data_IF_830426377794
#
_entry.id   IF_830426377794
#
_cell.length_a   1.000
_cell.length_b   1.000
_cell.length_c   1.000
_cell.angle_alpha   90.00
_cell.angle_beta   90.00
_cell.angle_gamma   90.00
#
_symmetry.space_group_name_H-M   'P 1'
#
loop_
_entity.id
_entity.type
_entity.pdbx_description
1 polymer ?
#
# COMPACT_ATOMS: atom_id res chain seq x y z
N UNK A 1 -65.06 -6.59 -27.13
CA UNK A 1 -64.25 -6.76 -25.53
C UNK A 1 -62.98 -7.45 -25.92
N UNK A 2 -63.16 -8.67 -26.73
CA UNK A 2 -61.57 -9.75 -27.42
C UNK A 2 -60.52 -8.75 -27.58
N UNK A 3 -61.05 -8.21 -28.75
CA UNK A 3 -59.91 -7.52 -29.28
C UNK A 3 -59.09 -6.23 -28.78
N UNK A 4 -59.11 -5.69 -27.43
CA UNK A 4 -58.70 -4.37 -26.37
C UNK A 4 -57.63 -5.61 -25.69
N UNK A 5 -58.07 -6.80 -25.01
CA UNK A 5 -56.96 -7.35 -24.20
C UNK A 5 -56.25 -7.99 -25.02
N UNK A 6 -56.18 -8.27 -25.88
CA UNK A 6 -54.98 -8.83 -26.88
C UNK A 6 -53.82 -7.74 -26.88
N UNK A 7 -54.22 -6.36 -27.28
CA UNK A 7 -53.20 -5.47 -27.49
C UNK A 7 -52.61 -4.76 -26.39
N UNK A 8 -53.59 -5.19 -24.50
CA UNK A 8 -52.96 -4.46 -24.03
C UNK A 8 -51.89 -5.37 -23.44
N UNK A 9 -51.81 -6.87 -23.46
CA UNK A 9 -51.10 -7.93 -23.22
C UNK A 9 -49.47 -7.84 -23.98
N UNK A 10 -49.70 -7.93 -25.03
CA UNK A 10 -48.27 -7.43 -25.56
C UNK A 10 -47.54 -5.98 -25.42
N UNK A 11 -48.53 -5.18 -25.09
CA UNK A 11 -47.74 -4.14 -24.42
C UNK A 11 -46.99 -3.55 -23.37
N UNK A 12 -47.34 -4.87 -22.65
CA UNK A 12 -47.43 -4.84 -21.19
C UNK A 12 -45.64 -6.29 -21.26
N UNK A 13 -45.99 -7.19 -22.14
CA UNK A 13 -44.63 -7.96 -22.73
C UNK A 13 -43.39 -7.05 -22.98
N UNK A 14 -43.68 -5.87 -23.93
CA UNK A 14 -42.72 -5.25 -24.85
C UNK A 14 -42.00 -4.24 -23.31
N UNK A 15 -42.74 -3.89 -22.60
CA UNK A 15 -42.19 -3.17 -21.36
C UNK A 15 -41.38 -3.99 -20.59
N UNK A 16 -41.49 -5.31 -20.08
CA UNK A 16 -40.62 -6.24 -19.27
C UNK A 16 -39.84 -6.44 -19.79
N UNK A 17 -39.22 -6.95 -21.52
CA UNK A 17 -37.81 -7.03 -22.15
C UNK A 17 -36.92 -6.11 -22.32
N UNK A 18 -37.92 -4.65 -22.15
CA UNK A 18 -37.09 -3.43 -22.35
C UNK A 18 -36.15 -3.21 -20.87
N UNK A 19 -36.66 -3.50 -19.80
CA UNK A 19 -36.09 -3.51 -18.00
C UNK A 19 -34.62 -4.47 -18.37
N UNK A 20 -34.56 -5.54 -19.05
CA UNK A 20 -33.63 -5.83 -18.70
C UNK A 20 -32.69 -6.00 -19.76
N UNK A 21 -32.25 -5.30 -20.59
CA UNK A 21 -31.17 -4.59 -21.26
C UNK A 21 -30.64 -3.79 -20.41
N UNK A 22 -30.64 -2.89 -19.41
CA UNK A 22 -29.95 -1.89 -19.01
C UNK A 22 -29.08 -2.86 -17.51
N UNK A 23 -29.21 -3.69 -16.88
CA UNK A 23 -28.24 -4.41 -16.23
C UNK A 23 -26.63 -3.99 -16.77
N UNK A 24 -26.78 -3.18 -15.49
CA UNK A 24 -25.16 -2.24 -15.64
C UNK A 24 -23.94 -3.80 -15.70
N UNK A 25 -23.33 -3.39 -16.89
CA UNK A 25 -22.40 -4.97 -17.45
C UNK A 25 -21.46 -4.43 -15.92
N UNK A 26 -21.61 -5.63 -15.00
CA UNK A 26 -20.22 -5.66 -13.81
C UNK A 26 -19.10 -6.01 -15.00
N UNK A 27 -18.05 -4.95 -15.28
CA UNK A 27 -17.52 -5.16 -15.73
C UNK A 27 -16.18 -5.72 -14.87
N UNK A 28 -15.28 -6.52 -15.32
CA UNK A 28 -14.72 -7.75 -14.20
C UNK A 28 -13.71 -6.65 -13.64
N UNK A 29 -13.16 -6.58 -12.46
CA UNK A 29 -11.68 -6.05 -12.07
C UNK A 29 -10.54 -6.41 -13.13
N UNK A 30 -10.03 -5.02 -13.54
CA UNK A 30 -8.79 -5.33 -14.13
C UNK A 30 -7.67 -5.94 -13.15
N UNK A 31 -7.11 -6.95 -13.81
CA UNK A 31 -6.11 -7.62 -13.55
C UNK A 31 -4.59 -6.84 -12.93
N UNK A 32 -4.05 -6.85 -12.34
CA UNK A 32 -2.82 -6.81 -11.98
C UNK A 32 -1.84 -7.85 -11.08
N UNK A 33 -0.53 -7.73 -11.18
CA UNK A 33 0.76 -8.44 -9.97
C UNK A 33 0.19 -8.43 -8.75
N UNK A 34 0.00 -7.24 -8.40
CA UNK A 34 0.25 -6.51 -6.68
C UNK A 34 -0.68 -5.91 -6.77
N UNK A 35 -1.24 -5.40 -5.45
CA UNK A 35 -1.85 -4.84 -5.15
C UNK A 35 -0.80 -3.59 -3.81
N UNK A 36 -0.06 -2.89 -3.72
CA UNK A 36 0.76 -2.71 -3.27
C UNK A 36 0.76 -1.11 -2.16
N UNK A 37 0.42 -0.73 -1.11
CA UNK A 37 0.22 0.04 -0.19
C UNK A 37 1.23 0.65 0.45
N UNK A 38 1.52 1.79 0.16
CA UNK A 38 2.84 2.98 0.34
C UNK A 38 2.88 3.26 1.51
N UNK A 39 3.02 2.94 3.20
CA UNK A 39 2.41 3.84 4.01
C UNK A 39 3.58 4.05 4.89
N UNK A 40 3.74 5.52 4.44
CA UNK A 40 4.26 6.55 4.70
C UNK A 40 4.45 7.00 6.16
N UNK A 41 5.32 7.16 6.95
CA UNK A 41 5.15 7.69 9.07
C UNK A 41 5.67 9.36 8.13
N UNK A 42 4.76 10.39 8.83
CA UNK A 42 5.18 11.24 8.66
C UNK A 42 4.91 11.89 10.07
N UNK A 43 5.16 11.19 10.88
CA UNK A 43 4.96 11.52 12.52
C UNK A 43 6.36 12.56 12.77
N UNK A 44 6.63 12.88 14.15
CA UNK A 44 7.11 14.42 14.83
C UNK A 44 8.36 13.85 14.46
N UNK A 45 9.15 12.75 14.50
CA UNK A 45 10.25 12.57 13.77
C UNK A 45 11.21 12.89 12.83
N UNK A 46 9.72 12.79 11.80
CA UNK A 46 10.18 13.11 10.35
C UNK A 46 10.36 14.82 10.54
N UNK A 47 10.98 15.79 10.50
CA UNK A 47 11.01 16.92 9.99
C UNK A 47 10.93 17.47 8.89
N UNK A 48 10.77 18.37 8.40
CA UNK A 48 10.64 18.97 6.88
C UNK A 48 11.48 18.25 5.77
N UNK A 49 13.12 18.28 6.49
CA UNK A 49 14.08 17.95 5.18
C UNK A 49 13.79 16.26 5.19
N UNK A 50 13.67 15.67 6.15
CA UNK A 50 13.82 14.18 5.76
C UNK A 50 12.33 14.24 5.63
N UNK A 51 10.87 14.46 5.43
CA UNK A 51 9.95 14.47 4.52
C UNK A 51 10.56 14.66 2.84
N UNK A 52 10.96 15.56 2.87
CA UNK A 52 11.15 16.35 1.52
C UNK A 52 12.41 14.97 0.80
N UNK A 53 13.22 14.02 1.85
CA UNK A 53 13.66 12.96 1.36
C UNK A 53 13.16 11.86 0.83
N UNK A 54 12.22 11.46 2.06
CA UNK A 54 11.28 10.34 1.60
C UNK A 54 10.67 10.46 0.30
N UNK A 55 9.80 11.97 0.12
CA UNK A 55 8.79 11.91 -1.00
C UNK A 55 9.66 11.92 -2.19
N UNK A 56 11.00 12.56 -2.40
CA UNK A 56 11.89 12.28 -3.37
C UNK A 56 12.49 11.02 -3.51
N UNK A 57 12.43 10.46 -2.83
CA UNK A 57 13.18 8.71 -2.75
C UNK A 57 11.89 7.81 -3.29
N UNK A 58 10.53 8.23 -2.99
CA UNK A 58 9.48 7.68 -3.26
C UNK A 58 9.22 7.70 -5.11
N UNK A 59 9.33 8.88 -5.10
CA UNK A 59 9.18 9.90 -6.38
C UNK A 59 9.93 8.65 -7.39
N UNK A 60 11.20 9.36 -7.11
CA UNK A 60 12.82 8.32 -7.64
C UNK A 60 12.25 6.95 -7.88
N UNK A 61 12.09 6.51 -7.02
CA UNK A 61 12.23 5.09 -6.66
C UNK A 61 10.79 4.52 -8.03
N UNK A 62 9.41 5.14 -7.90
CA UNK A 62 8.40 4.38 -8.87
C UNK A 62 8.91 4.40 -10.24
N UNK A 63 9.68 5.59 -10.45
CA UNK A 63 10.02 5.92 -11.90
C UNK A 63 11.36 5.87 -12.38
N UNK A 64 12.35 4.40 -11.04
CA UNK A 64 13.56 4.10 -11.51
C UNK A 64 13.06 2.82 -12.53
N UNK A 65 13.89 2.64 -13.46
CA UNK A 65 14.12 1.79 -14.87
C UNK A 65 13.92 0.58 -14.20
N UNK A 66 14.73 0.01 -12.94
CA UNK A 66 14.73 -1.11 -12.50
C UNK A 66 13.67 -1.32 -11.88
N UNK A 67 12.77 -0.80 -11.44
CA UNK A 67 11.24 -1.43 -10.68
C UNK A 67 10.20 -0.99 -12.06
N UNK A 68 10.47 -0.55 -12.79
CA UNK A 68 9.74 -0.67 -14.30
C UNK A 68 10.01 -2.08 -14.81
N UNK A 69 11.34 -2.44 -15.32
CA UNK A 69 11.60 -3.52 -15.73
C UNK A 69 11.37 -4.88 -14.52
N UNK A 70 10.92 -4.72 -13.68
CA UNK A 70 10.48 -5.61 -12.54
C UNK A 70 8.95 -5.73 -13.00
N UNK A 71 8.53 -4.79 -12.88
CA UNK A 71 6.75 -4.40 -13.17
C UNK A 71 6.56 -5.39 -14.33
N UNK A 72 7.06 -4.65 -15.56
CA UNK A 72 7.42 -5.90 -17.13
C UNK A 72 7.31 -6.80 -17.16
N UNK A 73 8.26 -7.60 -16.22
CA UNK A 73 8.00 -9.19 -15.75
C UNK A 73 7.51 -9.63 -15.51
N UNK A 74 6.37 -9.22 -14.69
CA UNK A 74 5.21 -9.71 -14.17
C UNK A 74 4.16 -10.39 -15.11
N UNK A 75 3.25 -10.99 -14.72
CA UNK A 75 1.84 -11.96 -15.68
C UNK A 75 1.07 -11.10 -16.36
N UNK A 76 0.97 -9.72 -15.31
CA UNK A 76 -0.28 -8.24 -15.79
C UNK A 76 0.87 -7.44 -16.68
N UNK A 77 1.86 -7.32 -16.21
CA UNK A 77 2.97 -6.20 -16.50
C UNK A 77 2.70 -5.04 -15.87
N UNK A 78 1.35 -4.72 -14.71
CA UNK A 78 1.35 -3.65 -13.78
C UNK A 78 1.10 -4.45 -12.65
N UNK A 79 1.32 -3.15 -11.72
CA UNK A 79 0.91 -3.45 -10.49
C UNK A 79 0.11 -2.16 -10.15
N UNK A 80 -0.89 -1.87 -8.86
CA UNK A 80 -1.75 -0.68 -8.66
C UNK A 80 -1.12 -0.72 -6.83
N UNK A 81 -0.85 1.14 -6.99
CA UNK A 81 -0.08 1.36 -5.57
C UNK A 81 -0.76 2.73 -5.42
N UNK A 82 -1.13 2.24 -3.87
CA UNK A 82 -1.67 3.45 -3.04
C UNK A 82 -0.56 4.34 -2.29
N UNK A 83 -0.77 5.46 -1.99
CA UNK A 83 0.10 6.10 -1.45
C UNK A 83 -0.43 6.43 -0.20
N UNK A 84 -0.35 6.45 0.80
CA UNK A 84 -0.84 6.92 2.02
C UNK A 84 0.01 7.75 3.40
N UNK A 85 -0.31 8.80 4.14
CA UNK A 85 0.82 8.65 4.71
C UNK A 85 -0.12 8.66 6.45
N UNK A 86 0.88 8.20 7.26
CA UNK A 86 -0.16 8.41 8.92
C UNK A 86 0.93 8.87 9.40
N UNK A 87 0.59 8.89 11.19
CA UNK A 87 1.27 9.34 12.38
C UNK A 87 0.62 9.06 13.45
N UNK A 88 -0.24 9.69 14.57
CA UNK A 88 -0.94 9.37 15.43
C UNK A 88 -2.12 8.46 15.01
N UNK A 89 -3.11 8.49 16.75
CA UNK A 89 -4.21 7.60 16.41
C UNK A 89 -5.10 8.92 15.37
N UNK A 90 -5.50 8.02 14.70
CA UNK A 90 -6.75 8.82 13.91
C UNK A 90 -5.63 9.67 12.77
N UNK A 91 -4.77 9.96 12.68
CA UNK A 91 -3.79 10.96 11.89
C UNK A 91 -3.82 9.73 10.51
N UNK A 92 -4.67 9.20 9.83
CA UNK A 92 -4.26 8.76 8.83
C UNK A 92 -5.11 9.14 7.12
N UNK A 93 -4.69 9.20 6.20
CA UNK A 93 -4.56 9.78 4.52
C UNK A 93 -4.11 9.54 3.75
N UNK A 94 -5.41 8.68 2.26
CA UNK A 94 -4.90 8.51 1.35
C UNK A 94 -4.61 9.68 0.66
N UNK A 95 -3.28 9.66 0.27
CA UNK A 95 -2.91 11.19 -0.49
C UNK A 95 -3.16 10.63 -2.38
N UNK A 96 -2.27 9.29 -2.30
CA UNK A 96 -2.64 9.07 -3.99
C UNK A 96 -3.12 7.56 -3.84
N UNK A 97 -4.31 7.63 -4.18
CA UNK A 97 -5.53 6.67 -4.28
C UNK A 97 -4.85 5.45 -5.46
N UNK A 98 -5.72 4.55 -5.81
CA UNK A 98 -5.09 3.30 -6.24
C UNK A 98 -5.21 3.35 -7.94
N UNK A 99 -3.77 3.91 -7.97
CA UNK A 99 -3.14 4.04 -9.82
C UNK A 99 -2.46 2.76 -10.20
N UNK A 100 -2.98 2.47 -11.43
CA UNK A 100 -2.32 1.30 -12.11
C UNK A 100 -0.67 1.94 -12.60
N UNK A 101 0.61 1.26 -12.17
CA UNK A 101 1.51 1.42 -12.70
C UNK A 101 1.95 0.58 -13.81
N UNK A 102 2.06 0.40 -15.13
CA UNK A 102 1.97 -0.34 -16.72
C UNK A 102 3.19 -0.03 -17.03
N UNK A 103 3.82 1.18 -16.72
CA UNK A 103 5.30 1.67 -17.67
C UNK A 103 5.44 3.26 -17.28
N UNK A 104 6.61 4.05 -17.97
CA UNK A 104 7.59 5.34 -17.45
C UNK A 104 6.41 5.86 -17.30
N UNK A 105 5.08 6.08 -18.26
CA UNK A 105 4.54 7.53 -18.29
C UNK A 105 3.35 7.48 -17.06
N UNK A 106 3.22 6.42 -16.50
CA UNK A 106 2.10 6.23 -15.16
C UNK A 106 2.93 6.50 -13.91
N UNK A 107 4.28 5.81 -14.19
CA UNK A 107 5.23 6.16 -12.96
C UNK A 107 5.34 7.34 -12.97
N UNK A 108 5.69 7.95 -14.04
CA UNK A 108 6.12 9.44 -13.88
C UNK A 108 5.24 10.32 -12.87
N UNK A 109 3.89 10.38 -13.81
CA UNK A 109 2.62 11.19 -13.17
C UNK A 109 2.45 10.91 -11.57
N UNK A 110 2.54 9.09 -11.60
CA UNK A 110 2.24 9.27 -9.76
C UNK A 110 3.21 9.83 -9.41
N UNK A 111 4.79 9.74 -9.65
CA UNK A 111 5.83 10.25 -9.56
C UNK A 111 5.98 11.91 -8.61
N UNK A 112 5.49 12.75 -10.13
CA UNK A 112 4.81 14.19 -10.03
C UNK A 112 4.24 14.25 -9.05
N UNK A 113 2.66 14.15 -9.13
CA UNK A 113 1.47 13.97 -8.31
C UNK A 113 2.81 14.28 -6.74
N UNK A 114 3.09 13.10 -6.46
CA UNK A 114 3.59 12.89 -5.06
C UNK A 114 4.21 13.70 -4.65
N UNK A 115 5.29 15.06 -5.75
CA UNK A 115 5.80 15.52 -5.12
C UNK A 115 5.21 16.72 -4.85
N UNK A 116 4.02 16.89 -5.74
CA UNK A 116 2.90 18.56 -5.69
C UNK A 116 2.53 18.34 -4.28
N UNK A 117 2.10 17.04 -3.36
CA UNK A 117 1.14 17.42 -2.11
C UNK A 117 2.00 17.09 -1.00
N UNK A 118 0.87 18.74 -0.31
CA UNK A 118 1.85 18.56 0.90
C UNK A 118 1.76 17.95 1.64
N UNK A 119 2.67 17.44 3.34
CA UNK A 119 2.32 16.58 4.11
C UNK A 119 0.85 16.75 4.71
N UNK A 120 0.22 15.57 4.73
CA UNK A 120 -0.90 15.35 5.84
C UNK A 120 -0.26 15.99 6.92
N UNK A 121 -0.16 15.07 7.83
CA UNK A 121 0.01 15.64 9.65
C UNK A 121 1.27 15.34 10.05
N UNK A 122 1.38 15.77 11.63
CA UNK A 122 2.66 15.67 11.99
C UNK A 122 2.42 15.71 13.55
N UNK A 123 2.14 14.20 14.33
CA UNK A 123 1.96 13.77 15.71
C UNK A 123 2.59 12.12 16.01
N UNK A 124 1.95 11.79 16.88
CA UNK A 124 2.74 10.53 17.37
C UNK A 124 2.63 9.41 16.52
N UNK A 125 3.49 8.42 16.44
CA UNK A 125 3.81 7.17 15.95
C UNK A 125 2.92 6.25 16.42
N UNK A 126 1.89 5.76 15.41
CA UNK A 126 0.66 4.59 15.37
C UNK A 126 0.94 3.98 14.12
N UNK A 127 2.07 3.02 13.99
CA UNK A 127 2.08 2.08 13.32
C UNK A 127 1.16 0.94 13.01
N UNK A 128 0.48 0.52 13.96
CA UNK A 128 -1.04 -0.35 14.13
C UNK A 128 -1.98 0.35 13.58
N UNK A 129 -2.33 1.68 13.83
CA UNK A 129 -3.39 2.60 12.93
C UNK A 129 -3.13 2.82 11.35
N UNK A 130 -1.35 2.79 11.01
CA UNK A 130 -1.14 2.93 9.74
C UNK A 130 -1.33 1.88 8.88
N UNK A 131 -1.33 0.66 9.73
CA UNK A 131 -2.01 -0.65 9.49
C UNK A 131 -2.98 -1.13 9.30
N UNK A 132 -3.86 -0.83 10.10
CA UNK A 132 -5.12 -0.98 10.04
C UNK A 132 -5.92 -0.19 8.99
N UNK A 133 -5.69 1.21 9.07
CA UNK A 133 -6.10 1.94 7.64
C UNK A 133 -5.56 1.64 6.70
N UNK A 134 -4.67 1.35 6.13
CA UNK A 134 -4.19 0.33 5.12
C UNK A 134 -5.09 -0.51 4.15
N UNK A 135 -5.31 -1.51 5.53
CA UNK A 135 -6.38 -2.99 5.49
C UNK A 135 -7.38 -2.34 5.02
N UNK A 136 -7.74 -1.17 5.50
CA UNK A 136 -9.08 -0.85 4.90
C UNK A 136 -9.30 -0.80 3.78
N UNK A 137 -8.13 -0.18 2.86
CA UNK A 137 -7.67 0.24 1.33
C UNK A 137 -8.44 -0.67 0.32
N UNK A 138 -7.69 -2.43 1.01
CA UNK A 138 -7.36 -3.19 -0.29
C UNK A 138 -8.89 -3.31 -0.90
N UNK A 139 -10.26 -3.70 0.30
CA UNK A 139 -11.99 -4.05 -0.28
C UNK A 139 -11.78 -2.50 -1.32
N UNK A 140 -11.76 -1.41 -1.47
CA UNK A 140 -11.87 -0.12 -2.07
C UNK A 140 -11.10 -0.41 -3.79
N UNK A 141 -9.79 -0.97 -3.40
CA UNK A 141 -9.25 -1.26 -4.85
C UNK A 141 -10.07 -1.95 -5.78
N UNK A 142 -10.19 -0.85 -7.06
CA UNK A 142 -10.82 -1.12 -8.69
C UNK A 142 -9.97 -2.30 -9.20
N UNK A 143 -9.36 -2.63 -8.49
CA UNK A 143 -8.03 -3.86 -9.43
C UNK A 143 -8.46 -4.96 -8.54
N UNK A 144 -8.53 -6.59 -9.28
CA UNK A 144 -8.10 -7.59 -8.90
C UNK A 144 -6.47 -8.26 -8.82
N UNK A 145 -5.89 -8.38 -7.58
CA UNK A 145 -4.64 -8.98 -7.68
C UNK A 145 -4.59 -10.26 -6.48
N UNK A 146 -3.85 -11.19 -6.76
CA UNK A 146 -3.31 -12.50 -5.98
C UNK A 146 -2.73 -11.98 -4.72
N UNK A 147 -1.68 -11.02 -5.11
CA UNK A 147 -0.91 -10.66 -4.21
C UNK A 147 -1.54 -8.89 -3.20
N UNK A 148 -1.31 -9.14 -1.52
CA UNK A 148 -1.56 -7.84 -1.08
C UNK A 148 -0.51 -7.69 -0.65
N UNK A 149 0.69 -6.27 -0.24
CA UNK A 149 1.36 -5.69 0.31
C UNK A 149 0.93 -4.87 0.81
N UNK A 150 1.34 -4.35 2.39
CA UNK A 150 1.44 -3.36 2.89
C UNK A 150 3.22 -3.18 3.05
N UNK A 151 3.50 -1.74 2.58
CA UNK A 151 4.93 -1.15 2.70
C UNK A 151 5.09 -0.16 3.87
N UNK A 152 5.60 -0.57 5.10
CA UNK A 152 5.62 0.20 5.94
C UNK A 152 6.61 0.80 6.49
N UNK A 153 6.73 2.34 5.92
CA UNK A 153 8.14 3.04 6.42
C UNK A 153 7.87 3.78 7.54
N UNK A 154 8.97 3.82 8.31
CA UNK A 154 8.85 4.81 9.49
C UNK A 154 10.55 4.85 10.14
N UNK A 155 10.75 5.50 11.06
CA UNK A 155 11.45 6.24 12.14
C UNK A 155 11.46 5.29 13.22
N UNK A 156 10.61 4.76 13.77
CA UNK A 156 10.39 4.70 14.99
C UNK A 156 9.40 3.43 15.98
N UNK A 157 9.37 3.23 16.97
CA UNK A 157 8.09 2.44 17.63
C UNK A 157 7.35 2.71 17.60
N UNK A 158 6.33 1.71 17.86
CA UNK A 158 4.92 2.31 17.96
C UNK A 158 4.53 2.53 19.20
N UNK A 159 4.34 3.98 19.39
CA UNK A 159 4.05 4.76 20.70
C UNK A 159 2.85 5.49 20.91
N UNK A 160 1.76 4.96 19.91
CA UNK A 160 -0.02 5.34 20.12
C UNK A 160 -0.63 4.52 19.29
N UNK A 161 -1.89 4.43 19.80
CA UNK A 161 -2.47 3.65 19.29
C UNK A 161 -2.76 2.36 20.02
N UNK A 162 -3.44 1.35 19.66
CA UNK A 162 -3.12 -0.09 20.53
C UNK A 162 -1.99 -0.98 19.94
N UNK A 163 -1.62 -2.32 20.20
CA UNK A 163 -0.85 -3.28 20.32
C UNK A 163 -0.37 -3.47 18.52
N UNK A 164 0.48 -3.07 18.23
CA UNK A 164 1.21 -3.26 16.95
C UNK A 164 1.24 -4.45 16.17
N UNK A 165 1.32 -5.57 16.90
CA UNK A 165 1.24 -7.18 16.60
C UNK A 165 -0.21 -7.49 16.20
N UNK A 166 -1.39 -7.00 17.02
CA UNK A 166 -2.90 -6.85 16.82
C UNK A 166 -3.36 -6.66 15.02
N UNK A 167 -2.85 -5.14 15.34
CA UNK A 167 -3.27 -4.82 13.86
C UNK A 167 -2.36 -5.64 12.88
N UNK A 168 -0.81 -6.07 13.13
CA UNK A 168 -0.30 -6.93 11.66
C UNK A 168 -1.20 -8.24 11.39
N UNK A 169 -1.07 -9.08 13.31
CA UNK A 169 -2.06 -10.05 13.35
C UNK A 169 -3.44 -10.33 12.11
N UNK A 170 -4.02 -9.46 12.49
CA UNK A 170 -5.04 -9.39 11.45
C UNK A 170 -5.35 -9.03 10.13
N UNK A 171 -4.57 -8.05 9.59
CA UNK A 171 -3.86 -7.95 8.66
C UNK A 171 -3.24 -9.40 8.21
N UNK A 172 -2.76 -10.18 8.52
CA UNK A 172 -1.93 -11.88 8.18
C UNK A 172 -3.19 -12.60 7.82
N UNK A 173 -4.34 -12.60 8.84
CA UNK A 173 -5.20 -13.05 8.73
C UNK A 173 -6.67 -12.96 7.28
N UNK A 174 -5.65 -12.15 6.67
CA UNK A 174 -6.46 -11.50 5.60
C UNK A 174 -5.80 -11.91 4.29
N UNK A 175 -4.74 -12.44 4.76
CA UNK A 175 -4.10 -12.76 3.76
C UNK A 175 -3.02 -11.82 3.31
N UNK A 176 -2.94 -10.76 3.54
CA UNK A 176 -2.27 -9.65 2.94
C UNK A 176 -0.59 -9.64 4.09
N UNK A 177 0.30 -9.37 3.23
CA UNK A 177 1.91 -9.09 3.78
C UNK A 177 2.26 -7.86 4.12
N UNK A 178 3.22 -7.65 5.16
CA UNK A 178 3.42 -6.60 5.63
C UNK A 178 5.08 -6.17 6.01
N UNK A 179 5.34 -5.88 4.77
CA UNK A 179 7.00 -5.29 5.01
C UNK A 179 7.21 -4.29 5.64
N UNK A 180 8.66 -3.86 5.91
CA UNK A 180 9.30 -2.86 7.06
C UNK A 180 10.22 -2.38 6.34
N UNK A 181 10.22 -0.66 5.89
CA UNK A 181 11.39 -0.21 5.85
C UNK A 181 11.47 0.34 6.85
N UNK A 182 12.59 0.46 7.47
CA UNK A 182 13.61 1.19 8.78
C UNK A 182 14.00 2.38 8.53
N UNK A 183 13.93 3.51 8.71
CA UNK A 183 14.67 4.31 8.40
C UNK A 183 15.69 4.76 9.91
N UNK A 184 17.23 4.39 9.84
CA UNK A 184 18.01 4.80 10.89
C UNK A 184 18.23 5.96 11.02
N UNK A 185 18.37 6.72 12.82
CA UNK A 185 18.87 8.48 12.89
C UNK A 185 20.08 8.39 13.81
N UNK A 186 20.97 8.84 13.07
CA UNK A 186 22.45 9.33 13.97
C UNK A 186 21.86 9.43 15.36
N UNK A 187 20.83 10.19 15.07
CA UNK A 187 20.79 11.24 16.40
C UNK A 187 19.43 10.63 17.00
N UNK A 188 19.84 9.99 18.12
CA UNK A 188 18.22 9.14 19.04
C UNK A 188 17.79 10.46 19.36
N UNK A 189 16.39 10.54 19.36
CA UNK A 189 15.66 11.49 19.80
C UNK A 189 15.75 12.19 22.07
N UNK A 190 16.24 13.20 21.92
CA UNK A 190 16.81 13.31 23.42
C UNK A 190 15.87 13.23 24.22
N UNK A 191 14.46 13.29 23.83
CA UNK A 191 13.39 13.15 24.92
C UNK A 191 12.43 11.70 24.63
N UNK A 192 13.38 10.81 24.55
CA UNK A 192 12.26 9.11 23.65
C UNK A 192 13.64 8.60 23.02
N UNK A 193 14.69 8.31 23.33
CA UNK A 193 16.08 7.75 22.57
C UNK A 193 15.38 5.87 22.40
N UNK A 194 14.56 5.92 23.17
CA UNK A 194 14.18 4.37 22.88
C UNK A 194 13.43 3.99 21.77
N UNK A 195 12.50 5.30 21.16
CA UNK A 195 11.47 5.25 19.94
C UNK A 195 12.14 5.18 19.03
N UNK A 196 13.34 5.67 18.39
CA UNK A 196 14.20 5.67 17.74
C UNK A 196 15.15 4.75 17.71
N UNK A 197 15.81 4.24 18.90
CA UNK A 197 16.80 3.02 19.13
C UNK A 197 16.11 2.47 20.32
N UNK A 198 15.25 1.60 20.08
CA UNK A 198 15.03 0.37 21.05
C UNK A 198 16.06 -0.98 21.28
N UNK A 199 15.41 -1.66 22.28
CA UNK A 199 16.81 -2.65 22.84
C UNK A 199 16.80 -3.82 21.41
N UNK A 200 17.79 -4.12 20.88
CA UNK A 200 17.74 -4.86 19.89
C UNK A 200 18.18 -4.34 18.51
N UNK A 201 17.20 -2.97 18.43
CA UNK A 201 18.18 -2.25 17.13
C UNK A 201 16.40 -1.84 16.96
N UNK A 202 15.81 -0.92 15.76
CA UNK A 202 14.83 -0.48 15.39
C UNK A 202 14.19 -1.52 14.09
N UNK A 203 15.77 -2.23 13.07
CA UNK A 203 15.07 -3.09 12.70
C UNK A 203 14.80 -4.41 13.30
N UNK A 204 15.58 -5.06 14.60
CA UNK A 204 14.78 -5.96 15.31
C UNK A 204 13.52 -5.98 15.97
N UNK A 205 12.87 -4.40 16.55
CA UNK A 205 11.97 -4.57 16.60
C UNK A 205 10.24 -4.14 15.33
N UNK A 206 11.29 -4.04 14.28
CA UNK A 206 9.86 -4.23 12.94
C UNK A 206 10.19 -5.49 12.72
N UNK A 207 10.97 -6.39 12.79
CA UNK A 207 10.90 -8.11 12.51
C UNK A 207 10.21 -8.57 13.31
N UNK A 208 10.04 -7.94 14.77
CA UNK A 208 9.36 -8.94 16.22
C UNK A 208 7.94 -8.69 15.83
N UNK A 209 7.39 -7.17 15.64
CA UNK A 209 6.13 -7.20 15.65
C UNK A 209 5.43 -6.38 14.61
N UNK A 210 6.17 -5.80 13.86
CA UNK A 210 5.54 -4.97 12.68
C UNK A 210 5.54 -6.05 11.24
N UNK A 211 6.36 -6.61 10.60
CA UNK A 211 6.16 -7.45 9.71
C UNK A 211 5.73 -8.87 9.92
N UNK A 212 5.08 -9.52 8.36
CA UNK A 212 4.71 -10.52 8.51
C UNK A 212 3.91 -10.82 7.59
N UNK A 213 3.73 -12.42 7.13
CA UNK A 213 3.36 -13.09 5.80
C UNK A 213 4.08 -13.60 5.01
N UNK A 214 3.78 -14.12 3.89
CA UNK A 214 4.43 -14.96 3.14
C UNK A 214 5.48 -14.00 2.11
N UNK A 215 7.22 -14.24 2.97
CA UNK A 215 7.88 -13.55 2.03
C UNK A 215 8.47 -12.34 2.86
N UNK A 216 8.02 -11.96 3.60
CA UNK A 216 8.34 -10.34 4.76
C UNK A 216 9.17 -10.42 4.90
N UNK A 217 10.06 -9.09 4.69
CA UNK A 217 11.19 -8.69 5.41
C UNK A 217 11.39 -7.25 5.82
N UNK A 218 12.39 -7.18 5.86
CA UNK A 218 12.89 -5.88 6.41
C UNK A 218 13.64 -5.01 5.70
N UNK A 219 13.97 -4.06 5.41
CA UNK A 219 14.98 -3.36 4.63
C UNK A 219 15.69 -1.96 5.68
N UNK A 220 16.32 -1.59 5.33
CA UNK A 220 16.87 -0.76 6.25
C UNK A 220 17.44 0.07 5.46
N UNK A 221 17.18 1.40 5.98
CA UNK A 221 18.07 2.59 5.25
C UNK A 221 18.95 3.51 6.68
N UNK A 222 20.55 3.65 6.01
CA UNK A 222 20.93 3.56 6.88
C UNK A 222 21.10 4.92 7.92
N UNK A 223 20.15 6.50 6.47
CA UNK A 223 19.65 7.31 7.03
C UNK A 223 18.49 7.90 5.95
N UNK A 224 18.23 9.17 6.48
CA UNK A 224 16.99 9.57 5.43
C UNK A 224 18.04 9.81 3.96
N UNK A 225 19.10 10.39 3.92
CA UNK A 225 19.97 10.03 2.49
C UNK A 225 19.86 8.72 1.87
N UNK A 226 20.06 7.86 2.14
CA UNK A 226 19.88 6.32 1.58
C UNK A 226 18.72 6.25 1.65
N UNK A 227 17.40 6.44 2.13
CA UNK A 227 16.20 6.12 1.77
C UNK A 227 15.84 5.81 0.26
N UNK A 228 16.18 7.00 -0.60
CA UNK A 228 16.05 6.38 -2.42
C UNK A 228 16.24 5.16 -2.88
N UNK A 229 17.66 4.91 -1.90
CA UNK A 229 18.04 3.95 -2.86
C UNK A 229 17.48 2.28 -1.99
N UNK A 230 17.30 2.36 -0.83
CA UNK A 230 16.67 1.28 0.02
C UNK A 230 14.98 1.02 -0.35
N UNK A 231 14.42 2.25 -1.09
CA UNK A 231 13.15 1.96 -1.65
C UNK A 231 12.99 1.17 -3.05
N UNK A 232 14.17 1.99 -3.56
CA UNK A 232 14.40 0.87 -5.08
C UNK A 232 14.55 -0.39 -4.61
N UNK A 233 15.58 -0.37 -4.00
CA UNK A 233 15.87 -2.35 -3.90
C UNK A 233 14.55 -2.84 -2.82
N UNK A 234 13.68 -2.63 -2.35
CA UNK A 234 12.37 -2.72 -1.49
C UNK A 234 11.50 -2.93 -2.45
N UNK A 235 11.42 -1.99 -3.34
CA UNK A 235 9.95 -2.35 -4.51
C UNK A 235 10.46 -3.34 -5.71
N UNK A 236 11.82 -3.30 -5.78
CA UNK A 236 12.12 -4.72 -6.62
C UNK A 236 11.72 -6.03 -5.97
N UNK A 237 12.09 -6.12 -4.93
CA UNK A 237 12.39 -7.40 -3.97
C UNK A 237 10.62 -7.66 -3.63
N UNK A 238 9.65 -6.71 -3.03
CA UNK A 238 8.36 -6.87 -3.73
C UNK A 238 7.26 -7.16 -4.58
N UNK A 239 7.56 -6.55 -6.08
CA UNK A 239 7.44 -7.43 -7.14
C UNK A 239 8.00 -8.42 -7.72
N UNK A 240 8.67 -8.30 -7.40
CA UNK A 240 10.02 -9.41 -8.22
C UNK A 240 9.34 -10.75 -7.45
N UNK A 241 8.87 -11.14 -5.93
CA UNK A 241 8.56 -11.96 -5.36
C UNK A 241 7.41 -12.98 -5.71
N UNK A 242 7.78 -14.22 -5.53
CA UNK A 242 6.41 -14.52 -6.41
C UNK A 242 6.32 -16.25 -5.91
N UNK A 243 5.55 -16.07 -4.83
CA UNK A 243 5.21 -17.19 -3.58
C UNK A 243 5.04 -18.00 -4.41
N UNK A 244 5.14 -19.17 -4.20
CA UNK A 244 4.86 -20.66 -4.35
C UNK A 244 3.15 -20.47 -4.37
N UNK A 245 2.69 -21.16 -5.56
CA UNK A 245 1.08 -21.69 -5.15
C UNK A 245 0.53 -22.05 -4.25
N UNK A 246 -0.56 -21.16 -3.62
CA UNK A 246 -1.15 -22.12 -2.67
C UNK A 246 -1.38 -23.17 -2.35
N UNK A 247 -0.76 -24.15 -1.84
CA UNK A 247 -1.02 -25.70 -1.67
C UNK A 247 0.05 -26.58 -1.77
N UNK A 248 1.30 -25.90 -2.36
CA UNK A 248 2.46 -26.94 -2.43
C UNK A 248 3.06 -26.68 -1.23
N UNK A 249 3.19 -27.71 -0.22
CA UNK A 249 4.11 -28.09 0.65
C UNK A 249 5.46 -28.52 0.18
N UNK A 250 6.47 -27.63 0.05
CA UNK A 250 7.98 -27.65 0.14
C UNK A 250 8.37 -28.76 1.26
N UNK A 251 8.51 -29.71 0.74
CA UNK A 251 9.04 -31.06 1.62
C UNK A 251 10.49 -30.41 1.51
#
# INVERSE_FOLDING_TARGET
MRRWLCRAVLIAAALFVADLALAPSIRAAEKVDLLLVLASDVSRSVDAEKFKLQREGYASAISDKRVLDAIAAGRNKRIAVLFLEWSGVGNQKVVIDWTPIDGAKAAQEFADKLLELPRAFADRTSISGGIEFAVAQFPRAPFAAERQTIDVSGDGTNNSGRDVTLARDEALAKGITINGLVILSDSPLPWNPEHTNPPGGLDGYYRNNVIGGAGAFVMVADNHDSFGQAIVKKMIAEIAFNPPPRGVILR
#
